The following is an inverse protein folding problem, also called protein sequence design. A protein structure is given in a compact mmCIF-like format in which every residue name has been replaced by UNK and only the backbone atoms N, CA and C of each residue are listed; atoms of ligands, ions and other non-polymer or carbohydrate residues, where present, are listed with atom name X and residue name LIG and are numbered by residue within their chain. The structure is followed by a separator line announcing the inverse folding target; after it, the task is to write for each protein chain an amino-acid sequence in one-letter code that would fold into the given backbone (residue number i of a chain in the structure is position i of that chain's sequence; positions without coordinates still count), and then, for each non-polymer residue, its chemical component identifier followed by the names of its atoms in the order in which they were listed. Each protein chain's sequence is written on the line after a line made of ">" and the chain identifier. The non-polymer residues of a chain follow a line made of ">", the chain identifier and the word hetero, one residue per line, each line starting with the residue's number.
data_IF_769989484083
#
_entry.id   IF_769989484083
#
_cell.length_a   1.000
_cell.length_b   1.000
_cell.length_c   1.000
_cell.angle_alpha   90.00
_cell.angle_beta   90.00
_cell.angle_gamma   90.00
#
_symmetry.space_group_name_H-M   'P 1'
#
loop_
_entity.id
_entity.type
_entity.pdbx_description
1 polymer ?
#
# COMPACT_ATOMS: atom_id res chain seq x y z
N UNK A 1 10.01 -43.81 5.78
CA UNK A 1 8.95 -43.24 6.08
C UNK A 1 9.22 -42.69 7.04
N UNK A 2 9.81 -43.18 8.00
CA UNK A 2 9.35 -42.49 9.33
C UNK A 2 10.49 -41.49 9.60
N UNK A 3 11.88 -42.08 8.84
CA UNK A 3 13.33 -41.56 8.93
C UNK A 3 13.37 -40.11 8.26
N UNK A 4 12.55 -40.01 7.05
CA UNK A 4 12.05 -38.53 6.43
C UNK A 4 11.23 -37.89 7.13
N UNK A 5 10.43 -38.42 7.80
CA UNK A 5 9.54 -37.64 8.75
C UNK A 5 10.30 -36.55 9.51
N UNK A 6 11.07 -37.33 10.16
CA UNK A 6 12.32 -36.94 11.21
C UNK A 6 13.29 -35.76 10.52
N UNK A 7 13.43 -35.98 9.61
CA UNK A 7 14.12 -34.88 8.74
C UNK A 7 13.85 -33.92 8.91
N UNK A 8 12.09 -33.87 8.06
CA UNK A 8 11.73 -32.54 7.97
C UNK A 8 11.36 -32.10 9.78
N UNK A 9 11.27 -32.58 10.82
CA UNK A 9 11.15 -32.43 12.18
C UNK A 9 12.94 -31.72 12.61
N UNK A 10 13.91 -32.61 12.77
CA UNK A 10 14.92 -32.18 13.01
C UNK A 10 15.62 -30.96 12.19
N UNK A 11 15.21 -30.56 10.71
CA UNK A 11 15.57 -29.57 10.01
C UNK A 11 14.88 -28.51 10.58
N UNK A 12 13.08 -28.57 10.96
CA UNK A 12 12.66 -27.41 11.19
C UNK A 12 12.01 -27.10 10.10
N UNK A 13 11.74 -27.58 9.01
CA UNK A 13 11.41 -26.70 7.71
C UNK A 13 9.71 -26.24 7.67
N UNK A 14 8.86 -27.19 8.55
CA UNK A 14 7.70 -25.76 8.77
C UNK A 14 8.15 -24.52 9.32
N UNK A 15 9.13 -24.28 9.84
CA UNK A 15 9.70 -22.99 10.71
C UNK A 15 9.57 -22.12 9.26
N UNK A 16 10.68 -22.61 7.94
CA UNK A 16 10.84 -21.98 7.24
C UNK A 16 9.70 -22.08 6.26
N UNK A 17 8.90 -22.86 6.25
CA UNK A 17 7.64 -22.40 5.51
C UNK A 17 6.82 -21.54 5.94
N UNK A 18 6.18 -21.55 7.18
CA UNK A 18 5.69 -19.98 8.13
C UNK A 18 6.83 -18.83 7.64
N UNK A 19 8.32 -18.68 7.59
CA UNK A 19 8.81 -17.73 7.24
C UNK A 19 8.74 -17.27 5.47
N UNK A 20 8.59 -18.32 4.64
CA UNK A 20 8.45 -18.19 2.94
C UNK A 20 6.90 -17.87 2.59
N UNK A 21 6.10 -17.92 3.83
CA UNK A 21 4.69 -17.24 3.45
C UNK A 21 4.59 -15.58 4.29
N UNK A 22 5.58 -15.59 5.19
CA UNK A 22 5.64 -13.80 5.92
C UNK A 22 6.69 -13.22 4.45
N UNK A 23 7.28 -14.00 4.10
CA UNK A 23 8.02 -12.95 2.61
C UNK A 23 7.04 -13.04 1.91
N UNK A 24 6.29 -13.18 1.14
CA UNK A 24 5.42 -13.63 0.45
C UNK A 24 4.29 -12.43 0.66
N UNK A 25 3.91 -12.44 2.28
CA UNK A 25 3.13 -11.12 2.33
C UNK A 25 4.08 -9.57 2.98
N UNK A 26 5.14 -9.74 2.88
CA UNK A 26 6.07 -8.50 2.65
C UNK A 26 5.99 -7.95 1.36
N UNK A 27 6.80 -9.12 0.60
CA UNK A 27 6.17 -8.78 -1.49
C UNK A 27 5.09 -8.03 -1.56
N UNK A 28 4.51 -8.71 -1.06
CA UNK A 28 2.67 -8.50 -1.77
C UNK A 28 2.16 -6.97 -1.43
N UNK A 29 3.09 -6.64 0.09
CA UNK A 29 2.73 -5.26 0.33
C UNK A 29 3.84 -4.16 -0.26
N UNK A 30 4.91 -4.79 -0.11
CA UNK A 30 5.90 -4.01 -1.14
C UNK A 30 5.51 -3.41 -2.71
N UNK A 31 5.16 -4.27 -3.39
CA UNK A 31 4.64 -3.89 -4.51
C UNK A 31 2.97 -3.46 -4.95
N UNK A 32 2.23 -2.97 -3.73
CA UNK A 32 0.69 -3.28 -3.26
C UNK A 32 0.73 -1.63 -4.30
N UNK A 33 0.83 -0.72 -3.72
CA UNK A 33 0.59 0.89 -4.57
C UNK A 33 1.32 0.63 -5.94
N UNK A 34 2.37 0.10 -6.24
CA UNK A 34 2.61 -0.12 -7.48
C UNK A 34 1.97 -0.83 -8.72
N UNK A 35 0.95 -2.07 -7.96
CA UNK A 35 0.09 -2.75 -8.95
C UNK A 35 -1.28 -1.58 -9.24
N UNK A 36 -1.50 -0.94 -7.87
CA UNK A 36 -2.50 -0.12 -7.83
C UNK A 36 -2.21 0.56 -9.41
N UNK A 37 -1.11 1.39 -9.39
CA UNK A 37 -0.82 2.45 -10.03
C UNK A 37 -0.51 2.06 -11.63
N UNK A 38 0.24 0.91 -11.39
CA UNK A 38 -0.44 0.49 -13.22
C UNK A 38 -1.47 0.18 -13.34
N UNK A 39 -2.60 -0.71 -13.12
CA UNK A 39 -3.65 -0.34 -13.53
C UNK A 39 -4.62 0.95 -14.15
N UNK A 40 -3.93 1.62 -12.68
CA UNK A 40 -4.46 3.28 -12.89
C UNK A 40 -4.14 3.91 -14.04
N UNK A 41 -2.58 3.50 -14.87
CA UNK A 41 -2.30 4.19 -15.31
C UNK A 41 -2.46 3.82 -16.71
N UNK A 42 -2.85 2.38 -17.08
CA UNK A 42 -2.83 2.16 -18.09
C UNK A 42 -4.36 2.85 -19.06
N UNK A 43 -4.21 2.92 -19.99
CA UNK A 43 -4.66 3.97 -20.71
C UNK A 43 -6.15 2.76 -21.22
N UNK A 44 -5.36 1.68 -22.23
CA UNK A 44 -6.25 -0.01 -22.27
C UNK A 44 -7.38 0.08 -20.93
N UNK A 45 -7.03 0.24 -19.87
CA UNK A 45 -7.86 -0.01 -18.76
C UNK A 45 -9.03 0.52 -18.95
N UNK A 46 -8.90 2.21 -18.72
CA UNK A 46 -9.64 3.08 -19.13
C UNK A 46 -10.53 2.97 -20.60
N UNK A 47 -9.54 2.65 -21.70
CA UNK A 47 -10.76 2.32 -23.12
C UNK A 47 -11.89 0.61 -22.90
N UNK A 48 -11.25 0.24 -22.06
CA UNK A 48 -12.11 -1.16 -22.13
C UNK A 48 -13.17 -0.45 -21.00
N UNK A 49 -13.25 0.29 -20.30
CA UNK A 49 -14.05 0.39 -19.07
C UNK A 49 -15.29 1.08 -19.84
N UNK A 50 -14.91 2.05 -20.75
CA UNK A 50 -15.52 2.98 -21.45
C UNK A 50 -16.23 2.71 -22.72
N UNK A 51 -15.55 1.40 -23.24
CA UNK A 51 -16.24 0.31 -24.43
C UNK A 51 -16.80 -0.02 -24.27
N UNK A 52 -17.22 -0.67 -22.55
CA UNK A 52 -17.91 -1.76 -22.35
C UNK A 52 -19.55 -1.02 -20.90
N UNK A 53 -18.97 0.26 -20.59
CA UNK A 53 -20.02 0.79 -19.99
C UNK A 53 -19.94 0.05 -18.20
N UNK A 54 -18.81 -0.49 -17.68
CA UNK A 54 -18.72 -1.29 -16.23
C UNK A 54 -18.13 0.07 -15.86
N UNK A 55 -18.38 -0.49 -14.20
CA UNK A 55 -17.85 0.11 -12.87
C UNK A 55 -16.46 0.48 -12.72
N UNK A 56 -15.70 1.43 -13.39
CA UNK A 56 -14.00 1.92 -12.85
C UNK A 56 -13.89 0.81 -11.35
N UNK A 57 -14.40 0.82 -10.07
CA UNK A 57 -14.27 0.13 -9.25
C UNK A 57 -14.06 -1.52 -9.85
N UNK A 58 -15.10 -2.48 -10.13
CA UNK A 58 -15.15 -3.39 -10.22
C UNK A 58 -14.03 -4.15 -11.38
N UNK A 59 -13.65 -3.16 -12.60
CA UNK A 59 -12.54 -3.52 -13.18
C UNK A 59 -11.02 -3.30 -12.55
N UNK A 60 -10.96 -2.00 -11.97
CA UNK A 60 -9.74 -1.96 -10.98
C UNK A 60 -9.33 -3.18 -10.02
N UNK A 61 -10.63 -3.96 -9.57
CA UNK A 61 -10.56 -4.44 -8.26
C UNK A 61 -10.40 -6.40 -9.02
N UNK A 62 -10.67 -6.40 -10.42
CA UNK A 62 -10.88 -7.69 -11.12
C UNK A 62 -9.23 -7.92 -11.39
N UNK A 63 -8.66 -7.11 -11.89
CA UNK A 63 -7.41 -6.33 -12.30
C UNK A 63 -6.00 -6.92 -11.50
N UNK A 64 -6.46 -6.42 -10.26
CA UNK A 64 -5.78 -6.29 -9.09
C UNK A 64 -5.77 -7.30 -8.61
N UNK A 65 -7.31 -8.17 -8.48
CA UNK A 65 -7.14 -9.71 -7.80
C UNK A 65 -6.21 -10.65 -8.93
N UNK A 66 -6.09 -10.25 -10.31
CA UNK A 66 -6.04 -11.28 -11.27
C UNK A 66 -3.97 -11.17 -11.28
N UNK A 67 -3.56 -9.87 -10.95
CA UNK A 67 -2.19 -9.62 -10.83
C UNK A 67 -1.67 -10.37 -9.68
N UNK A 68 -2.70 -9.79 -8.64
CA UNK A 68 -1.71 -10.62 -7.46
C UNK A 68 -2.33 -12.43 -7.18
N UNK A 69 -2.92 -12.68 -7.82
CA UNK A 69 -3.24 -14.07 -8.10
C UNK A 69 -2.15 -14.63 -8.83
N UNK A 70 -1.31 -14.26 -9.80
CA UNK A 70 -0.70 -14.01 -10.66
C UNK A 70 0.98 -14.33 -10.15
N UNK A 71 1.02 -13.47 -9.40
CA UNK A 71 2.22 -13.12 -8.00
C UNK A 71 2.22 -14.36 -7.37
N UNK A 72 1.17 -14.66 -6.51
CA UNK A 72 1.04 -15.72 -5.77
C UNK A 72 1.70 -17.05 -6.19
N UNK A 73 0.87 -17.23 -7.57
CA UNK A 73 1.57 -18.16 -8.24
C UNK A 73 2.41 -18.78 -8.82
N UNK A 74 3.12 -17.48 -9.24
CA UNK A 74 4.62 -16.90 -9.39
C UNK A 74 5.51 -17.53 -7.74
N UNK A 75 5.48 -16.98 -7.37
CA UNK A 75 6.16 -17.18 -5.86
C UNK A 75 5.53 -18.43 -5.39
N UNK A 76 4.97 -18.94 -5.56
CA UNK A 76 4.94 -20.23 -4.79
C UNK A 76 5.00 -21.08 -5.67
N UNK A 77 5.04 -21.42 -6.99
CA UNK A 77 5.52 -22.19 -7.78
C UNK A 77 7.29 -22.46 -8.00
N UNK A 78 8.30 -21.18 -8.03
CA UNK A 78 9.04 -20.70 -8.23
C UNK A 78 10.26 -20.84 -6.83
N UNK A 79 9.65 -19.59 -6.32
CA UNK A 79 10.44 -19.50 -4.73
C UNK A 79 10.15 -20.47 -3.99
N UNK A 80 8.85 -20.64 -3.64
CA UNK A 80 8.60 -21.19 -2.63
C UNK A 80 8.82 -22.72 -2.74
N UNK A 81 8.21 -23.70 -3.75
CA UNK A 81 8.54 -24.40 -4.37
C UNK A 81 9.66 -24.98 -4.73
N UNK A 82 10.59 -23.73 -4.74
CA UNK A 82 12.19 -24.39 -5.13
C UNK A 82 12.60 -24.92 -3.66
N UNK A 83 12.23 -24.37 -2.37
CA UNK A 83 12.69 -24.34 -0.78
C UNK A 83 11.85 -25.71 -0.81
N UNK A 84 10.74 -26.00 -1.31
CA UNK A 84 10.04 -27.25 -0.91
C UNK A 84 10.79 -28.67 -1.25
N UNK A 85 11.07 -28.42 -2.79
CA UNK A 85 12.16 -29.61 -3.43
C UNK A 85 13.08 -29.25 -2.42
N UNK A 86 13.93 -28.77 -2.50
CA UNK A 86 14.97 -28.85 -1.88
C UNK A 86 15.11 -29.49 -0.18
N UNK A 87 13.98 -29.28 0.47
CA UNK A 87 13.69 -29.58 1.47
C UNK A 87 13.26 -30.95 1.79
N UNK A 88 12.34 -31.62 1.04
CA UNK A 88 12.36 -33.12 0.51
C UNK A 88 13.60 -34.14 0.41
N UNK A 89 14.49 -33.34 -0.19
CA UNK A 89 15.64 -33.97 -0.46
C UNK A 89 16.48 -33.98 0.96
N UNK A 90 16.50 -33.01 1.74
CA UNK A 90 17.36 -33.34 2.99
C UNK A 90 16.46 -34.02 4.18
N UNK A 91 14.92 -34.04 4.01
CA UNK A 91 14.21 -35.63 4.36
C UNK A 91 14.69 -36.69 4.09
N UNK A 92 14.89 -36.84 2.34
CA UNK A 92 15.44 -38.13 2.37
C UNK A 92 16.92 -38.36 3.12
N UNK A 93 17.78 -37.38 2.79
CA UNK A 93 19.10 -37.66 3.22
C UNK A 93 18.97 -37.98 4.52
N UNK A 94 17.87 -37.76 5.21
CA UNK A 94 18.45 -38.06 6.80
C UNK A 94 18.39 -39.37 7.06
N UNK A 95 17.72 -40.10 6.71
CA UNK A 95 17.99 -41.52 6.43
C UNK A 95 19.58 -42.20 6.79
N UNK A 96 20.50 -41.44 6.25
CA UNK A 96 21.95 -41.66 6.20
C UNK A 96 22.19 -41.10 8.08
N UNK A 97 21.86 -40.62 8.85
CA UNK A 97 21.94 -40.20 10.34
C UNK A 97 21.26 -41.12 10.82
N UNK A 98 20.35 -42.35 10.98
CA UNK A 98 19.68 -42.99 11.30
C UNK A 98 20.40 -44.63 10.66
N UNK A 99 20.72 -44.89 9.74
CA UNK A 99 21.05 -45.87 8.82
C UNK A 99 22.04 -46.03 8.28
N UNK A 100 22.50 -47.17 7.89
CA UNK A 100 24.17 -47.22 7.13
C UNK A 100 23.78 -47.14 5.63
N UNK A 101 22.29 -47.19 5.11
CA UNK A 101 22.20 -47.43 3.74
C UNK A 101 20.58 -46.83 3.57
N UNK A 102 20.24 -46.47 2.36
CA UNK A 102 18.72 -46.03 1.92
C UNK A 102 18.01 -47.01 1.42
N UNK A 103 18.78 -47.87 1.08
CA UNK A 103 18.25 -49.07 0.32
C UNK A 103 16.48 -49.24 0.70
N UNK A 104 16.25 -49.22 2.11
CA UNK A 104 14.74 -49.44 2.31
C UNK A 104 13.80 -48.23 1.65
N UNK A 105 14.66 -46.77 1.99
CA UNK A 105 13.77 -46.15 1.22
C UNK A 105 13.33 -45.90 -0.27
N UNK A 106 14.80 -45.88 -0.38
CA UNK A 106 14.51 -46.61 -2.22
C UNK A 106 13.58 -47.37 -3.20
N UNK A 107 13.72 -48.52 -2.04
CA UNK A 107 12.85 -49.74 -2.60
C UNK A 107 11.28 -48.96 -1.82
N UNK A 108 10.95 -48.84 -1.08
CA UNK A 108 9.76 -47.69 -0.77
C UNK A 108 9.04 -46.73 -1.59
N UNK A 109 10.20 -45.94 -2.12
CA UNK A 109 10.09 -45.30 -3.68
C UNK A 109 9.31 -45.61 -5.10
N UNK A 110 9.92 -47.00 -5.21
CA UNK A 110 10.20 -47.71 -5.95
C UNK A 110 9.02 -48.16 -6.17
N UNK A 111 8.38 -48.47 -4.80
CA UNK A 111 7.10 -49.55 -5.08
C UNK A 111 5.77 -48.01 -5.41
N UNK A 112 6.29 -47.36 -4.28
CA UNK A 112 4.85 -46.00 -4.90
C UNK A 112 4.81 -45.64 -5.62
N UNK A 113 6.10 -45.75 -6.72
CA UNK A 113 6.36 -45.31 -8.64
C UNK A 113 5.09 -46.53 -8.92
N UNK A 114 5.46 -48.08 -8.86
CA UNK A 114 4.86 -48.95 -9.38
C UNK A 114 3.61 -48.91 -9.17
N UNK A 115 3.22 -48.49 -7.83
CA UNK A 115 1.58 -48.59 -7.62
C UNK A 115 0.85 -47.55 -7.77
N UNK A 116 1.42 -46.75 -7.89
CA UNK A 116 0.36 -44.96 -8.28
C UNK A 116 0.61 -45.20 -10.13
N UNK A 117 0.74 -45.73 -10.75
CA UNK A 117 0.44 -46.20 -12.05
C UNK A 117 1.35 -44.94 -12.75
N UNK A 118 1.40 -43.58 -12.26
CA UNK A 118 2.14 -42.54 -12.56
C UNK A 118 4.13 -42.77 -12.66
N UNK A 119 4.19 -42.05 -14.07
CA UNK A 119 5.16 -41.76 -14.39
C UNK A 119 6.58 -41.56 -12.98
N UNK A 120 7.57 -42.12 -13.05
CA UNK A 120 8.52 -41.53 -11.91
C UNK A 120 9.36 -40.89 -12.24
N UNK A 121 9.27 -40.40 -13.63
CA UNK A 121 9.87 -39.06 -13.84
C UNK A 121 9.01 -37.67 -13.89
N UNK A 122 8.02 -37.77 -13.36
CA UNK A 122 6.66 -36.56 -13.81
C UNK A 122 7.24 -35.43 -12.25
N UNK A 123 7.60 -34.80 -12.28
CA UNK A 123 8.18 -33.59 -11.50
C UNK A 123 6.39 -32.84 -11.17
N UNK A 124 6.42 -32.67 -9.71
CA UNK A 124 5.74 -31.69 -8.87
C UNK A 124 5.99 -30.04 -8.84
N UNK A 125 5.21 -29.09 -8.12
CA UNK A 125 5.85 -28.16 -8.24
C UNK A 125 6.54 -27.91 -6.91
N UNK A 126 6.18 -29.26 -5.55
CA UNK A 126 6.40 -29.04 -4.34
C UNK A 126 7.37 -30.49 -3.96
N UNK A 127 7.13 -31.29 -5.10
CA UNK A 127 8.08 -32.69 -4.55
C UNK A 127 9.16 -32.44 -6.28
N UNK A 128 10.12 -33.27 -5.76
CA UNK A 128 11.14 -33.69 -7.32
C UNK A 128 10.24 -35.63 -7.47
N UNK A 129 10.75 -35.19 -8.88
CA UNK A 129 9.78 -36.84 -9.22
C UNK A 129 10.52 -37.64 -8.69
N UNK A 130 10.21 -38.94 -8.40
CA UNK A 130 10.36 -40.27 -7.45
C UNK A 130 11.88 -41.13 -8.39
N UNK A 131 11.84 -40.54 -9.72
CA UNK A 131 13.33 -40.93 -10.21
C UNK A 131 14.54 -40.09 -9.77
N UNK A 132 13.81 -38.45 -9.39
CA UNK A 132 15.19 -37.71 -8.80
C UNK A 132 15.30 -37.97 -7.90
N UNK A 133 14.29 -38.07 -7.05
CA UNK A 133 14.42 -38.41 -5.11
C UNK A 133 15.57 -40.15 -4.92
N UNK A 134 15.01 -41.08 -5.96
CA UNK A 134 16.20 -42.09 -6.05
C UNK A 134 17.46 -41.60 -6.45
N UNK A 135 17.77 -41.29 -7.97
CA UNK A 135 18.64 -40.97 -8.07
C UNK A 135 19.69 -40.13 -7.40
N UNK A 136 19.30 -38.98 -6.39
CA UNK A 136 20.13 -38.52 -5.63
C UNK A 136 20.76 -39.10 -4.48
N UNK A 137 19.52 -40.27 -3.70
CA UNK A 137 19.62 -41.42 -3.34
C UNK A 137 21.09 -42.37 -3.25
N UNK A 138 20.87 -42.81 -4.72
CA UNK A 138 21.84 -43.68 -5.42
C UNK A 138 23.87 -42.98 -4.84
N UNK A 139 23.00 -41.77 -5.26
CA UNK A 139 24.52 -40.36 -5.46
C UNK A 139 25.24 -40.30 -3.96
N UNK A 140 24.21 -39.84 -3.23
CA UNK A 140 24.30 -40.32 -1.96
C UNK A 140 25.43 -41.62 -1.33
N UNK A 141 24.45 -43.02 -1.68
CA UNK A 141 24.91 -44.49 -1.14
C UNK A 141 26.62 -44.10 -1.90
N UNK A 142 26.90 -43.89 -2.81
CA UNK A 142 28.24 -43.93 -3.46
C UNK A 142 29.28 -42.80 -2.87
N UNK A 143 28.96 -41.72 -2.57
CA UNK A 143 29.87 -40.58 -1.91
C UNK A 143 28.59 -39.80 -0.94
N UNK A 144 28.81 -39.59 0.45
CA UNK A 144 28.18 -38.99 1.50
C UNK A 144 28.50 -37.50 1.47
N UNK A 145 29.65 -37.15 0.80
CA UNK A 145 29.82 -35.72 1.01
C UNK A 145 28.26 -34.94 -0.51
N UNK A 146 27.48 -35.78 -1.10
CA UNK A 146 26.63 -34.93 -1.75
C UNK A 146 25.39 -34.52 -0.51
N UNK A 147 25.02 -35.38 0.41
CA UNK A 147 24.34 -35.07 1.67
C UNK A 147 24.93 -33.55 2.33
N UNK A 148 26.53 -33.45 2.36
CA UNK A 148 26.97 -31.77 2.87
C UNK A 148 26.81 -30.78 1.96
N UNK A 149 27.36 -31.30 0.82
CA UNK A 149 27.13 -30.07 -0.71
C UNK A 149 25.42 -29.36 -0.72
N UNK A 150 24.47 -30.40 -0.91
CA UNK A 150 23.11 -30.43 -0.69
C UNK A 150 22.84 -29.19 0.67
N UNK A 151 23.47 -29.57 1.96
CA UNK A 151 23.05 -28.68 2.95
C UNK A 151 23.59 -27.32 2.75
N UNK A 152 24.70 -26.90 2.54
CA UNK A 152 25.14 -26.31 2.65
C UNK A 152 24.26 -25.51 1.08
N UNK A 153 24.19 -25.96 0.05
CA UNK A 153 23.44 -25.47 -1.16
C UNK A 153 22.16 -24.45 -0.58
N UNK A 154 21.70 -25.39 0.44
CA UNK A 154 20.00 -24.86 0.54
C UNK A 154 20.65 -23.78 1.93
N UNK A 155 21.58 -23.95 2.60
CA UNK A 155 21.90 -22.66 3.52
C UNK A 155 21.79 -21.28 2.98
N UNK A 156 23.14 -21.33 1.82
CA UNK A 156 23.36 -20.06 0.97
C UNK A 156 22.16 -20.16 0.33
N UNK A 157 21.11 -20.85 -0.47
CA UNK A 157 19.78 -20.28 -0.79
C UNK A 157 19.01 -19.70 0.25
N UNK A 158 19.06 -20.10 1.68
CA UNK A 158 18.31 -18.94 2.67
C UNK A 158 18.76 -18.12 2.75
N UNK A 159 20.27 -17.81 2.87
CA UNK A 159 20.86 -16.72 2.96
C UNK A 159 20.45 -15.56 2.09
N UNK A 160 20.81 -15.91 0.69
CA UNK A 160 20.13 -15.27 -0.69
C UNK A 160 18.81 -14.69 -0.41
N UNK A 161 17.84 -16.03 0.09
CA UNK A 161 16.45 -15.27 0.12
C UNK A 161 16.49 -14.18 1.38
N UNK A 162 16.79 -14.48 2.67
CA UNK A 162 17.12 -13.72 3.99
C UNK A 162 17.58 -11.86 2.83
N UNK A 163 18.53 -11.88 2.31
CA UNK A 163 19.00 -10.55 2.37
C UNK A 163 17.90 -10.14 0.85
N UNK A 164 17.50 -11.22 0.13
CA UNK A 164 16.53 -10.41 -0.83
C UNK A 164 15.40 -9.75 -0.31
N UNK A 165 14.55 -10.44 1.00
CA UNK A 165 13.62 -10.12 0.98
C UNK A 165 14.07 -9.09 2.50
N UNK A 166 14.80 -8.42 2.72
CA UNK A 166 14.92 -7.52 3.50
C UNK A 166 15.30 -6.34 2.66
N UNK A 167 15.93 -6.52 1.65
CA UNK A 167 15.89 -5.45 0.60
C UNK A 167 14.37 -4.87 -0.02
N UNK A 168 13.83 -6.14 -0.68
CA UNK A 168 12.05 -5.51 -0.45
C UNK A 168 11.28 -4.70 0.21
N UNK A 169 11.79 -5.71 1.77
CA UNK A 169 11.20 -4.85 2.89
C UNK A 169 11.40 -3.35 3.14
N UNK A 170 13.29 -3.67 2.54
CA UNK A 170 13.20 -1.71 2.57
C UNK A 170 12.80 -0.94 1.75
N UNK A 171 12.70 -1.56 0.22
CA UNK A 171 12.31 -0.54 -0.54
C UNK A 171 11.21 -0.60 -0.79
N UNK A 172 10.31 -1.52 -0.09
CA UNK A 172 8.82 -1.00 0.24
C UNK A 172 8.19 -0.31 1.37
N UNK A 173 9.25 -0.14 2.31
CA UNK A 173 9.02 0.98 3.69
C UNK A 173 9.26 2.53 2.73
N UNK A 174 10.38 2.29 1.95
CA UNK A 174 10.60 3.65 1.39
C UNK A 174 10.05 4.21 -0.22
N UNK A 175 8.70 3.10 -0.38
CA UNK A 175 8.12 3.77 -1.26
C UNK A 175 6.89 3.67 -0.48
N UNK A 176 6.49 2.89 0.56
CA UNK A 176 5.15 3.40 0.99
C UNK A 176 4.86 4.54 2.55
N UNK A 177 5.73 4.31 2.69
CA UNK A 177 7.07 5.67 3.91
C UNK A 177 7.41 6.82 3.82
N UNK A 178 8.21 6.41 3.05
CA UNK A 178 9.36 7.61 2.59
C UNK A 178 8.78 8.71 2.08
N UNK A 179 9.73 9.57 1.88
CA UNK A 179 9.47 11.45 0.78
C UNK A 179 9.23 10.79 -0.44
N UNK A 180 10.28 9.72 -1.02
CA UNK A 180 9.97 9.28 -2.47
C UNK A 180 8.75 8.80 -3.05
N UNK A 181 8.27 8.24 -1.87
CA UNK A 181 6.90 7.30 -1.88
C UNK A 181 5.70 8.13 -1.64
N UNK A 182 5.78 9.18 -0.98
CA UNK A 182 4.84 10.00 -0.89
C UNK A 182 4.86 11.30 -1.71
N UNK A 183 5.97 11.59 -2.54
CA UNK A 183 6.15 12.50 -3.92
C UNK A 183 5.50 11.41 -5.03
N UNK A 184 6.28 10.49 -4.89
CA UNK A 184 5.09 9.24 -6.05
C UNK A 184 3.93 9.00 -6.16
N UNK A 185 3.32 9.26 -5.00
CA UNK A 185 1.85 8.72 -4.67
C UNK A 185 0.96 10.10 -5.13
N UNK A 186 1.80 11.35 -4.92
CA UNK A 186 1.05 12.63 -5.06
C UNK A 186 1.18 13.28 -5.82
N UNK A 187 1.93 12.95 -7.03
CA UNK A 187 2.15 13.03 -8.47
C UNK A 187 1.03 12.19 -8.99
N UNK A 188 1.28 11.11 -8.60
CA UNK A 188 0.06 10.01 -9.08
C UNK A 188 -1.05 10.19 -9.09
N UNK A 189 -1.77 10.76 -7.90
CA UNK A 189 -2.45 10.98 -7.13
C UNK A 189 -3.76 12.68 -8.31
N UNK A 190 -2.12 13.40 -8.70
CA UNK A 190 -2.37 14.74 -9.50
C UNK A 190 -2.69 14.07 -10.58
N UNK A 191 -2.28 13.32 -10.99
CA UNK A 191 -2.82 12.81 -12.62
C UNK A 191 -3.83 12.08 -12.95
N UNK A 192 -4.02 11.02 -11.93
CA UNK A 192 -5.39 10.65 -11.98
C UNK A 192 -6.45 11.53 -11.69
N UNK A 193 -6.69 12.48 -10.79
CA UNK A 193 -7.59 13.60 -10.93
C UNK A 193 -7.56 14.30 -11.67
N UNK A 194 -6.31 14.90 -12.60
CA UNK A 194 -6.60 15.55 -13.79
C UNK A 194 -7.25 14.60 -14.78
N UNK A 195 -6.92 13.86 -14.97
CA UNK A 195 -7.75 12.70 -16.16
C UNK A 195 -9.52 12.76 -15.68
N UNK A 196 -9.29 12.53 -14.42
CA UNK A 196 -11.10 12.84 -14.06
C UNK A 196 -11.69 13.63 -14.07
N UNK A 197 -10.83 14.86 -14.17
CA UNK A 197 -11.58 16.32 -14.44
C UNK A 197 -11.40 16.13 -15.81
N UNK A 198 -10.50 16.24 -16.66
CA UNK A 198 -10.89 16.05 -18.10
C UNK A 198 -12.49 14.91 -18.48
N UNK A 199 -12.23 13.93 -18.27
CA UNK A 199 -13.28 13.27 -18.03
C UNK A 199 -15.11 13.86 -17.94
N UNK A 200 -14.96 14.42 -16.47
CA UNK A 200 -16.23 14.79 -15.94
C UNK A 200 -15.43 16.36 -15.42
N UNK A 201 -15.89 17.34 -16.38
CA UNK A 201 -15.38 18.79 -16.02
C UNK A 201 -16.31 19.35 -15.72
N UNK A 202 -17.77 19.36 -15.11
CA UNK A 202 -18.67 19.80 -14.35
C UNK A 202 -18.81 19.48 -12.77
N UNK A 203 -17.61 18.30 -12.33
CA UNK A 203 -17.90 17.83 -10.88
C UNK A 203 -16.72 18.82 -10.21
N UNK A 204 -17.64 19.58 -9.50
CA UNK A 204 -17.04 20.57 -8.77
C UNK A 204 -16.28 19.93 -7.66
N UNK A 205 -16.57 18.81 -6.98
CA UNK A 205 -16.03 17.72 -6.13
C UNK A 205 -14.67 18.10 -6.44
N UNK A 206 -14.01 17.52 -7.85
CA UNK A 206 -12.58 17.13 -8.43
C UNK A 206 -11.90 18.22 -8.19
N UNK A 207 -12.30 19.45 -8.78
CA UNK A 207 -11.66 21.13 -8.61
C UNK A 207 -11.53 21.35 -7.26
N UNK A 208 -11.73 20.86 -6.61
CA UNK A 208 -12.05 20.95 -4.50
C UNK A 208 -11.06 19.88 -4.20
N UNK A 209 -10.94 19.15 -4.77
CA UNK A 209 -9.73 17.71 -4.35
C UNK A 209 -8.47 18.44 -5.01
N UNK A 210 -8.71 18.85 -6.09
CA UNK A 210 -7.06 19.27 -6.86
C UNK A 210 -6.80 21.12 -6.22
N UNK A 211 -7.47 22.05 -5.53
CA UNK A 211 -7.40 23.04 -4.63
C UNK A 211 -6.80 22.46 -3.33
N UNK A 212 -7.06 21.44 -2.27
CA UNK A 212 -6.64 20.84 -1.20
C UNK A 212 -5.51 20.04 -1.88
N UNK A 213 -5.39 19.58 -3.02
CA UNK A 213 -3.65 19.00 -2.81
C UNK A 213 -2.88 20.16 -3.36
N UNK A 214 -3.11 20.74 -4.42
CA UNK A 214 -2.27 22.23 -4.58
C UNK A 214 -1.91 23.28 -3.03
N UNK A 215 -2.71 23.10 -2.36
CA UNK A 215 -2.48 23.77 -1.00
C UNK A 215 -1.83 23.41 -0.18
N UNK A 216 -1.47 21.90 0.00
CA UNK A 216 -0.76 21.00 0.83
C UNK A 216 0.75 21.15 0.41
N UNK A 217 0.56 21.38 -1.17
CA UNK A 217 2.18 21.59 -1.67
C UNK A 217 2.87 22.96 -1.89
N UNK A 218 1.80 24.00 -1.02
CA UNK A 218 2.00 25.36 -1.53
C UNK A 218 2.06 26.08 -2.34
N UNK A 219 1.46 25.62 -3.55
CA UNK A 219 1.05 26.05 -4.74
C UNK A 219 -0.10 26.77 -4.96
N UNK A 220 -0.55 27.85 -3.80
CA UNK A 220 -1.32 28.52 -4.04
C UNK A 220 -1.71 29.27 -4.24
N UNK A 221 -1.60 29.47 -5.67
CA UNK A 221 -2.59 30.24 -7.00
C UNK A 221 -3.01 28.98 -7.88
N UNK A 222 -2.42 28.34 -7.92
CA UNK A 222 -3.28 27.28 -8.37
C UNK A 222 -3.98 26.42 -7.36
N UNK A 223 -4.07 26.53 -5.93
CA UNK A 223 -5.02 25.99 -5.14
C UNK A 223 -6.24 27.17 -5.16
N UNK A 224 -6.01 28.25 -5.11
CA UNK A 224 -7.10 29.49 -5.31
C UNK A 224 -7.76 29.34 -7.07
N UNK A 225 -6.90 29.04 -7.93
CA UNK A 225 -7.61 28.92 -9.22
C UNK A 225 -9.02 27.72 -8.95
N UNK A 226 -8.40 26.55 -8.81
CA UNK A 226 -9.41 25.08 -8.55
C UNK A 226 -10.54 25.45 -7.53
N UNK A 227 -10.38 26.41 -6.28
CA UNK A 227 -11.54 26.33 -5.54
C UNK A 227 -12.42 27.34 -5.84
N UNK A 228 -11.92 28.51 -6.80
CA UNK A 228 -12.64 29.10 -7.74
C UNK A 228 -13.47 28.52 -8.83
N UNK A 229 -12.99 27.60 -9.59
CA UNK A 229 -13.32 26.96 -10.29
C UNK A 229 -14.25 25.63 -9.38
N UNK A 230 -14.55 25.24 -8.36
CA UNK A 230 -15.11 24.31 -7.81
C UNK A 230 -16.74 25.40 -7.41
N UNK A 231 -16.01 26.74 -7.15
CA UNK A 231 -17.22 27.64 -6.58
C UNK A 231 -18.24 27.57 -7.99
N UNK A 232 -17.79 28.37 -8.84
CA UNK A 232 -18.18 28.61 -10.23
C UNK A 232 -19.31 27.29 -10.59
N UNK A 233 -18.72 26.08 -10.38
CA UNK A 233 -19.75 24.62 -10.38
C UNK A 233 -20.47 24.83 -9.89
N UNK A 234 -20.41 24.71 -8.17
CA UNK A 234 -21.30 24.46 -7.39
C UNK A 234 -21.20 25.68 -6.18
N UNK A 235 -21.71 26.50 -6.21
CA UNK A 235 -21.75 27.71 -5.45
C UNK A 235 -22.32 27.83 -3.58
N UNK A 236 -22.87 26.83 -3.46
CA UNK A 236 -23.41 25.87 -2.32
C UNK A 236 -22.35 25.05 -2.05
N UNK A 237 -20.96 25.09 -1.51
CA UNK A 237 -20.25 24.29 -0.81
C UNK A 237 -19.88 24.93 0.29
N UNK A 238 -20.29 24.86 1.54
CA UNK A 238 -19.68 25.21 2.57
C UNK A 238 -18.49 24.73 2.69
N UNK A 239 -17.97 23.44 2.41
CA UNK A 239 -16.31 23.14 2.65
C UNK A 239 -15.50 23.87 1.94
N UNK A 240 -15.69 24.09 0.43
CA UNK A 240 -15.14 25.05 -0.26
C UNK A 240 -14.79 26.36 -0.28
N UNK A 241 -16.11 27.08 0.20
CA UNK A 241 -16.18 28.17 0.89
C UNK A 241 -15.20 28.05 1.95
N UNK A 242 -15.09 27.71 2.50
CA UNK A 242 -14.37 27.74 4.00
C UNK A 242 -12.62 27.35 3.78
N UNK A 243 -12.53 26.58 3.26
CA UNK A 243 -10.96 26.06 2.03
C UNK A 243 -9.99 27.63 1.58
N UNK A 244 -11.51 27.66 1.08
CA UNK A 244 -11.03 29.35 0.13
C UNK A 244 -10.92 30.46 1.06
N UNK A 245 -11.88 30.52 2.02
CA UNK A 245 -11.69 31.61 2.87
C UNK A 245 -10.88 31.74 3.79
N UNK A 246 -10.04 30.38 4.20
CA UNK A 246 -9.30 30.31 5.09
C UNK A 246 -7.39 30.27 4.50
N UNK A 247 -7.62 29.95 3.31
CA UNK A 247 -6.39 30.48 2.34
C UNK A 247 -6.57 31.66 2.32
N UNK A 248 -7.30 32.69 1.62
CA UNK A 248 -7.43 34.14 1.73
C UNK A 248 -7.06 34.72 3.45
N UNK A 249 -7.29 34.24 4.59
CA UNK A 249 -7.04 34.51 5.57
C UNK A 249 -5.58 34.36 6.03
N UNK A 250 -5.24 33.33 6.20
CA UNK A 250 -4.11 32.76 6.52
C UNK A 250 -2.74 32.16 5.99
N UNK A 251 -2.84 32.63 4.32
CA UNK A 251 -1.83 32.26 3.65
C UNK A 251 -0.49 33.16 4.10
N UNK A 252 0.45 32.29 4.41
CA UNK A 252 1.95 32.99 4.27
C UNK A 252 2.78 34.24 3.67
N UNK A 253 1.76 33.58 2.13
CA UNK A 253 2.37 34.76 1.37
C UNK A 253 1.42 35.63 1.30
N UNK A 254 1.83 37.19 1.51
CA UNK A 254 0.67 38.41 1.34
C UNK A 254 0.00 38.76 0.15
N UNK A 255 0.66 37.84 -0.73
CA UNK A 255 0.11 38.13 -2.18
C UNK A 255 -1.27 37.67 -2.07
N UNK A 256 -1.46 36.37 -1.72
CA UNK A 256 -2.39 35.73 -1.90
C UNK A 256 -3.62 35.46 -0.73
N UNK A 257 -3.17 36.73 0.27
CA UNK A 257 -4.06 37.41 0.87
C UNK A 257 -5.25 38.05 0.76
N UNK A 258 -6.22 38.13 0.78
CA UNK A 258 -7.29 39.20 1.02
C UNK A 258 -8.35 39.00 2.02
N UNK A 259 -8.49 39.67 2.80
CA UNK A 259 -9.27 39.57 4.14
C UNK A 259 -10.70 39.55 3.75
N UNK A 260 -11.08 41.03 2.96
CA UNK A 260 -12.56 40.93 3.07
C UNK A 260 -13.17 39.78 1.74
N UNK A 261 -12.42 39.37 0.71
CA UNK A 261 -12.62 38.04 0.30
C UNK A 261 -12.86 36.79 1.38
N UNK A 262 -12.10 36.64 2.40
CA UNK A 262 -11.89 35.52 3.46
C UNK A 262 -13.59 35.73 3.99
N UNK A 263 -13.45 36.86 4.14
CA UNK A 263 -14.66 36.99 5.22
C UNK A 263 -16.00 36.82 4.51
N UNK A 264 -16.28 37.34 3.40
CA UNK A 264 -17.27 37.35 2.58
C UNK A 264 -17.39 35.90 2.22
N UNK A 265 -16.04 34.84 1.95
CA UNK A 265 -16.75 33.48 1.93
C UNK A 265 -16.75 32.90 3.14
N UNK A 266 -16.57 33.14 4.24
CA UNK A 266 -16.56 32.49 5.71
C UNK A 266 -18.25 32.79 6.01
N UNK A 267 -18.45 34.07 5.75
CA UNK A 267 -19.65 34.43 6.30
C UNK A 267 -20.77 33.25 5.45
N UNK A 268 -20.82 32.90 4.21
CA UNK A 268 -21.21 32.30 3.39
C UNK A 268 -21.38 31.06 3.97
N UNK A 269 -20.30 30.45 4.10
CA UNK A 269 -19.94 29.07 4.67
C UNK A 269 -20.71 28.79 5.64
N UNK A 270 -20.94 29.81 6.73
CA UNK A 270 -21.44 29.57 8.31
C UNK A 270 -23.10 30.07 8.05
N UNK A 271 -22.95 30.42 7.09
CA UNK A 271 -25.13 30.48 6.64
C UNK A 271 -25.52 29.69 6.41
N UNK A 272 -24.48 28.61 5.54
CA UNK A 272 -24.67 27.46 5.14
C UNK A 272 -24.76 25.95 6.01
N UNK A 273 -23.68 26.00 6.78
CA UNK A 273 -23.02 25.03 8.08
C UNK A 273 -22.45 25.37 9.06
N UNK A 274 -23.08 25.31 10.51
CA UNK A 274 -22.03 25.74 11.34
C UNK A 274 -21.18 24.64 12.08
N UNK A 275 -20.34 24.29 11.57
CA UNK A 275 -18.98 23.41 11.97
C UNK A 275 -18.34 24.30 12.56
N UNK A 276 -17.47 23.44 13.29
CA UNK A 276 -16.23 23.94 14.57
C UNK A 276 -14.88 24.67 13.31
N UNK A 277 -14.84 23.68 12.01
CA UNK A 277 -14.05 24.54 11.36
C UNK A 277 -14.23 25.68 10.96
N UNK A 278 -15.89 25.67 10.20
CA UNK A 278 -16.08 26.96 9.38
C UNK A 278 -16.11 27.89 10.80
N UNK A 279 -16.76 28.00 11.75
CA UNK A 279 -16.78 28.98 12.93
C UNK A 279 -15.22 29.75 13.47
N UNK A 280 -14.29 28.77 13.13
CA UNK A 280 -12.96 28.82 13.45
C UNK A 280 -12.20 30.20 12.07
N UNK A 281 -12.80 29.69 10.98
CA UNK A 281 -12.43 30.13 9.85
C UNK A 281 -12.90 30.88 9.87
N UNK A 282 -14.49 31.79 10.00
CA UNK A 282 -15.40 32.96 10.44
C UNK A 282 -14.61 34.25 11.32
N UNK A 283 -14.01 33.37 12.59
CA UNK A 283 -13.27 33.80 13.33
C UNK A 283 -11.75 34.88 13.03
N UNK A 284 -11.16 33.61 12.77
CA UNK A 284 -9.74 34.25 11.87
C UNK A 284 -10.03 35.35 10.39
N UNK A 285 -11.02 35.15 9.74
CA UNK A 285 -11.83 35.95 8.83
C UNK A 285 -12.32 37.63 9.12
N UNK A 286 -12.95 37.55 10.23
CA UNK A 286 -12.88 38.49 11.10
C UNK A 286 -11.87 39.24 11.61
N UNK A 287 -10.64 38.63 12.20
CA UNK A 287 -10.22 39.18 13.22
C UNK A 287 -8.93 39.56 11.91
N UNK A 288 -8.73 38.92 10.97
CA UNK A 288 -7.55 39.75 10.09
C UNK A 288 -8.26 41.10 9.06
N UNK A 289 -10.04 40.92 9.36
CA UNK A 289 -10.32 42.41 9.06
C UNK A 289 -10.70 43.37 10.30
N UNK A 290 -10.08 43.48 10.69
CA UNK A 290 -10.13 44.30 12.32
C UNK A 290 -11.87 43.97 13.31
N UNK A 291 -12.44 42.77 12.96
CA UNK A 291 -13.82 42.63 13.41
C UNK A 291 -13.36 41.97 14.98
N UNK A 292 -12.64 42.17 15.72
CA UNK A 292 -12.25 42.04 16.95
C UNK A 292 -13.10 40.74 17.55
N UNK A 293 -14.54 41.90 18.31
CA UNK A 293 -15.46 41.43 18.92
C UNK A 293 -16.20 40.35 18.04
N UNK A 294 -16.72 40.54 16.73
CA UNK A 294 -16.88 39.50 16.02
C UNK A 294 -16.18 37.77 15.84
N UNK A 295 -14.63 38.33 16.22
CA UNK A 295 -14.16 37.23 15.56
C UNK A 295 -13.79 36.24 17.31
N UNK A 296 -13.91 37.27 18.31
CA UNK A 296 -14.00 36.56 19.60
C UNK A 296 -15.33 35.60 19.89
N UNK A 297 -16.02 35.92 19.55
CA UNK A 297 -18.05 35.51 19.30
C UNK A 297 -17.60 34.15 18.43
N UNK A 298 -17.39 34.49 17.36
CA UNK A 298 -17.67 33.45 15.78
C UNK A 298 -16.41 32.34 16.61
N UNK A 299 -15.58 32.80 17.23
CA UNK A 299 -14.20 31.35 17.68
C UNK A 299 -14.78 31.13 19.41
N UNK A 300 -15.35 31.38 20.07
CA UNK A 300 -16.17 30.81 21.14
C UNK A 300 -17.16 29.69 20.36
N UNK A 301 -17.86 30.31 19.79
CA UNK A 301 -19.06 29.36 18.64
C UNK A 301 -18.16 27.96 18.32
N UNK A 302 -16.98 28.29 17.15
CA UNK A 302 -16.17 27.14 17.37
C UNK A 302 -15.89 26.47 18.19
N UNK A 303 -15.20 26.68 19.37
CA UNK A 303 -14.83 26.11 20.58
C UNK A 303 -16.32 25.35 21.24
N UNK A 304 -17.02 25.82 20.98
CA UNK A 304 -18.76 24.83 21.67
C UNK A 304 -19.25 23.77 20.70
N UNK A 305 -18.96 23.94 19.38
CA UNK A 305 -19.38 23.20 18.67
C UNK A 305 -17.65 22.15 18.49
N UNK A 306 -16.84 22.10 18.70
CA UNK A 306 -15.54 21.57 19.24
C UNK A 306 -15.93 20.10 19.93
N UNK A 307 -15.21 19.04 19.58
CA UNK A 307 -15.61 17.72 20.28
C UNK A 307 -14.87 17.38 21.39
N UNK A 308 -14.43 16.11 21.52
CA UNK A 308 -13.44 16.07 22.54
C UNK A 308 -12.08 16.71 22.96
N UNK A 309 -11.16 16.83 21.93
CA UNK A 309 -9.85 17.75 21.23
C UNK A 309 -10.68 19.62 21.28
N UNK A 310 -10.43 20.55 22.63
CA UNK A 310 -10.61 21.54 22.51
C UNK A 310 -9.25 22.51 22.47
N UNK A 311 -8.04 21.76 22.42
CA UNK A 311 -7.10 22.71 23.09
C UNK A 311 -6.40 23.73 22.09
N UNK A 312 -6.95 23.13 20.29
CA UNK A 312 -6.76 23.95 19.59
C UNK A 312 -7.56 25.39 19.47
N UNK A 313 -8.80 25.34 19.46
CA UNK A 313 -9.95 26.31 19.56
C UNK A 313 -9.80 27.25 20.85
N UNK A 314 -9.43 26.65 22.02
CA UNK A 314 -8.94 27.54 22.73
C UNK A 314 -7.94 28.22 22.83
N UNK A 315 -6.60 27.89 21.98
CA UNK A 315 -5.28 29.00 21.69
C UNK A 315 -5.43 29.88 20.65
N UNK A 316 -6.40 29.26 19.39
CA UNK A 316 -7.42 30.46 18.73
C UNK A 316 -7.83 31.46 19.39
N UNK A 317 -9.13 31.12 20.38
CA UNK A 317 -9.98 32.54 21.20
C UNK A 317 -8.53 33.36 21.88
N UNK A 318 -7.62 32.52 22.56
CA UNK A 318 -6.83 33.67 23.26
C UNK A 318 -6.04 34.37 22.15
N UNK A 319 -5.65 34.03 20.89
CA UNK A 319 -5.50 34.79 19.93
C UNK A 319 -6.00 36.02 19.78
N UNK A 320 -7.43 35.89 19.52
CA UNK A 320 -8.32 37.21 18.81
C UNK A 320 -8.88 37.13 19.93
N UNK A 321 -8.70 37.29 21.24
CA UNK A 321 -8.58 38.23 22.54
C UNK A 321 -7.64 38.68 23.40
N UNK A 322 -6.26 38.44 23.07
CA UNK A 322 -4.94 39.07 23.76
C UNK A 322 -4.04 39.61 22.52
N UNK A 323 -4.47 39.36 21.37
CA UNK A 323 -3.08 39.70 20.37
C UNK A 323 -3.59 41.31 20.04
N UNK A 324 -3.04 42.27 19.75
CA UNK A 324 -2.93 43.69 19.22
C UNK A 324 -3.38 42.87 17.66
N UNK A 325 -3.87 44.25 17.00
CA UNK A 325 -4.78 43.71 15.62
C UNK A 325 -3.65 43.38 14.46
N UNK A 326 -3.94 42.75 13.66
CA UNK A 326 -2.39 42.58 12.69
C UNK A 326 -2.06 43.47 11.54
#
# INVERSE_FOLDING_TARGET
>A
VIAHEIGHVKRKHLVFYVFFFVGYLLLSYAVFDLIIFMILYSELTYRFIDAFGFHQATVISILFSVVVIFLFLFYFRYVFGYFMRNFERQADAYVYRLFGSARSLISTLQKIALTTGQPADRPNWHHFSIAERIGYLQKCELDRNWVRRHDGKVRRSIGVYLTGILLVAAAGYQLNFGEAGKMLNAHFYEKILENEIRRTPENARLFSMRGDLHYSRKEYSKAIESYEQAIRLKPESPQVLNNLAWLYATCPSSEFRNPVRAMHLAERAAAMEQSSQIMDTLAESYFVNGYREAAVSAGKRALELSGADKSYFRDQLKKFSNSSLP
#
